data_IF_654431499968
#
_entry.id   IF_654431499968
#
_cell.length_a   1.000
_cell.length_b   1.000
_cell.length_c   1.000
_cell.angle_alpha   90.00
_cell.angle_beta   90.00
_cell.angle_gamma   90.00
#
_symmetry.space_group_name_H-M   'P 1'
#
loop_
_entity.id
_entity.type
_entity.pdbx_description
1 polymer ?
#
# COMPACT_ATOMS: atom_id res chain seq x y z
N UNK A 1 -46.74 -56.91 9.42
CA UNK A 1 -46.41 -57.89 7.78
C UNK A 1 -47.19 -57.01 6.65
N UNK A 2 -46.45 -56.01 5.24
CA UNK A 2 -47.03 -56.10 4.41
C UNK A 2 -47.53 -54.73 4.30
N UNK A 3 -47.81 -53.57 3.46
CA UNK A 3 -47.02 -53.65 2.24
C UNK A 3 -46.48 -52.22 1.81
N UNK A 4 -45.72 -52.24 0.65
CA UNK A 4 -44.73 -51.11 0.11
C UNK A 4 -46.19 -50.62 -0.84
N UNK A 5 -46.56 -49.70 -0.84
CA UNK A 5 -46.98 -48.70 -1.95
C UNK A 5 -46.47 -47.41 -2.62
N UNK A 6 -46.12 -47.70 -3.91
CA UNK A 6 -45.02 -45.81 -4.56
C UNK A 6 -46.47 -45.58 -5.21
N UNK A 7 -46.09 -44.43 -5.13
CA UNK A 7 -47.36 -43.45 -5.57
C UNK A 7 -46.13 -41.97 -6.10
N UNK A 8 -45.42 -41.73 -7.29
CA UNK A 8 -44.98 -40.53 -7.70
C UNK A 8 -46.78 -39.80 -8.29
N UNK A 9 -46.77 -38.16 -7.52
CA UNK A 9 -46.98 -37.32 -8.06
C UNK A 9 -46.43 -35.92 -8.52
N UNK A 10 -46.31 -36.05 -9.57
CA UNK A 10 -45.24 -34.42 -9.90
C UNK A 10 -46.46 -33.63 -9.78
N UNK A 11 -46.43 -32.34 -8.75
CA UNK A 11 -47.11 -31.46 -8.81
C UNK A 11 -46.14 -29.92 -8.82
N UNK A 12 -45.53 -29.34 -10.07
CA UNK A 12 -45.09 -28.39 -10.36
C UNK A 12 -44.64 -27.55 -9.82
N UNK A 13 -44.69 -26.82 -8.54
CA UNK A 13 -44.94 -25.31 -7.91
C UNK A 13 -43.65 -24.30 -8.15
N UNK A 14 -43.38 -23.52 -8.60
CA UNK A 14 -42.09 -22.52 -8.08
C UNK A 14 -41.88 -22.63 -6.68
N UNK A 15 -40.44 -22.67 -6.41
CA UNK A 15 -40.20 -22.33 -5.23
C UNK A 15 -38.65 -21.52 -5.71
N UNK A 16 -39.32 -20.49 -6.27
CA UNK A 16 -38.32 -19.07 -6.46
C UNK A 16 -37.45 -18.95 -5.09
N UNK A 17 -36.37 -19.95 -4.93
CA UNK A 17 -35.21 -19.85 -4.01
C UNK A 17 -34.71 -18.50 -4.14
N UNK A 18 -35.34 -17.25 -3.08
CA UNK A 18 -35.06 -16.01 -2.75
C UNK A 18 -33.78 -15.77 -2.08
N UNK A 19 -32.58 -15.83 -2.52
CA UNK A 19 -31.59 -16.00 -1.96
C UNK A 19 -31.63 -14.48 -1.12
N UNK A 20 -31.35 -14.85 0.48
CA UNK A 20 -31.37 -13.72 1.25
C UNK A 20 -30.50 -12.53 0.91
N UNK A 21 -30.76 -11.66 1.05
CA UNK A 21 -30.12 -10.15 0.82
C UNK A 21 -29.06 -10.50 1.82
N UNK A 22 -27.69 -10.66 1.81
CA UNK A 22 -26.88 -10.47 2.97
C UNK A 22 -26.38 -8.84 2.95
N UNK A 23 -27.17 -8.21 4.18
CA UNK A 23 -26.82 -6.99 4.22
C UNK A 23 -25.82 -7.20 5.52
N UNK A 24 -24.72 -6.47 5.60
CA UNK A 24 -23.86 -5.89 6.58
C UNK A 24 -24.47 -5.21 7.98
N UNK A 25 -24.44 -5.89 9.19
CA UNK A 25 -25.06 -4.83 10.20
C UNK A 25 -23.81 -3.52 10.35
N UNK A 26 -24.08 -2.27 11.13
CA UNK A 26 -23.23 -1.55 11.47
C UNK A 26 -22.02 -2.03 12.28
N UNK A 27 -22.24 -3.07 13.24
CA UNK A 27 -21.44 -3.69 13.71
C UNK A 27 -21.22 -4.86 13.57
N UNK A 28 -20.46 -5.82 13.17
CA UNK A 28 -20.38 -7.38 12.71
C UNK A 28 -19.69 -7.97 13.77
N UNK A 29 -19.75 -9.25 13.74
CA UNK A 29 -18.37 -10.07 14.91
C UNK A 29 -17.59 -10.99 13.53
N UNK A 30 -16.05 -10.91 13.92
CA UNK A 30 -15.49 -11.46 13.03
C UNK A 30 -15.39 -12.87 13.22
N UNK A 31 -16.37 -13.94 12.15
CA UNK A 31 -16.04 -15.28 12.33
C UNK A 31 -15.16 -15.94 12.89
N UNK A 32 -15.00 -17.15 13.15
CA UNK A 32 -14.09 -18.09 13.57
C UNK A 32 -13.04 -18.26 12.60
N UNK A 33 -13.42 -18.33 11.10
CA UNK A 33 -12.29 -18.20 9.70
C UNK A 33 -11.48 -17.15 9.93
N UNK A 34 -11.88 -16.23 9.81
CA UNK A 34 -11.66 -14.77 10.16
C UNK A 34 -12.83 -14.18 8.68
N UNK A 35 -13.50 -14.68 7.99
CA UNK A 35 -13.74 -14.35 6.40
C UNK A 35 -15.04 -13.36 6.33
N UNK A 36 -14.75 -12.10 6.47
CA UNK A 36 -16.24 -11.55 5.80
C UNK A 36 -16.00 -11.48 4.21
N UNK A 37 -17.23 -11.87 3.63
CA UNK A 37 -17.33 -12.42 2.19
C UNK A 37 -17.81 -11.31 1.51
N UNK A 38 -17.39 -11.53 -0.34
CA UNK A 38 -17.16 -10.47 -1.43
C UNK A 38 -19.22 -9.98 -1.55
N UNK A 39 -19.97 -11.37 -0.82
CA UNK A 39 -21.49 -11.15 -1.00
C UNK A 39 -21.91 -9.50 -0.21
N UNK A 40 -21.12 -10.08 1.34
CA UNK A 40 -21.86 -9.26 2.61
C UNK A 40 -20.69 -7.58 2.09
N UNK A 41 -19.61 -7.46 1.57
CA UNK A 41 -19.10 -6.03 1.18
C UNK A 41 -20.22 -5.71 -0.16
N UNK A 42 -20.36 -6.57 -0.81
CA UNK A 42 -21.32 -6.09 -2.23
C UNK A 42 -22.53 -5.18 -1.43
N UNK A 43 -23.10 -5.64 -0.11
CA UNK A 43 -24.05 -4.71 0.05
C UNK A 43 -23.88 -3.43 0.48
N UNK A 44 -22.71 -2.40 1.12
CA UNK A 44 -22.36 -1.51 0.98
C UNK A 44 -21.37 -0.70 0.20
N UNK A 45 -21.11 -1.65 -0.87
CA UNK A 45 -20.08 -1.06 -2.02
C UNK A 45 -20.84 0.17 -2.47
N UNK A 46 -19.95 1.23 -2.44
CA UNK A 46 -20.37 2.83 -3.25
C UNK A 46 -21.34 3.08 -2.49
N UNK A 47 -21.81 3.01 -1.03
CA UNK A 47 -22.59 3.67 -0.61
C UNK A 47 -21.79 4.37 1.07
N UNK A 48 -21.87 5.84 0.89
CA UNK A 48 -21.10 6.53 2.39
C UNK A 48 -21.87 6.03 3.48
N UNK A 49 -21.54 4.73 3.81
CA UNK A 49 -21.73 4.12 5.24
C UNK A 49 -20.34 3.23 5.70
N UNK A 50 -20.57 3.59 7.02
CA UNK A 50 -19.39 3.26 7.28
C UNK A 50 -20.06 1.29 8.50
N UNK A 51 -19.38 0.18 7.84
CA UNK A 51 -19.28 -0.65 8.98
C UNK A 51 -17.99 -1.21 9.59
N UNK A 52 -18.31 -1.99 10.70
CA UNK A 52 -17.52 -1.87 11.39
C UNK A 52 -17.30 -3.77 11.23
N UNK A 53 -16.08 -4.45 11.81
CA UNK A 53 -15.64 -5.77 12.12
C UNK A 53 -15.06 -6.01 13.53
N UNK A 54 -15.54 -6.37 14.48
CA UNK A 54 -14.74 -6.59 15.76
C UNK A 54 -14.60 -7.98 16.24
N UNK A 55 -13.56 -8.69 16.29
CA UNK A 55 -12.42 -9.64 17.01
C UNK A 55 -11.94 -9.00 18.18
N UNK A 56 -11.65 -10.36 18.92
CA UNK A 56 -11.29 -10.15 20.65
C UNK A 56 -10.35 -11.30 20.39
N UNK A 57 -9.01 -10.85 21.00
CA UNK A 57 -8.08 -12.06 20.81
C UNK A 57 -8.25 -13.52 22.52
N UNK A 58 -7.42 -14.16 22.44
CA UNK A 58 -6.95 -15.01 23.53
C UNK A 58 -6.30 -13.95 24.99
N UNK A 59 -5.89 -13.29 24.60
CA UNK A 59 -5.42 -12.28 25.60
C UNK A 59 -5.92 -10.89 26.40
N UNK A 60 -7.58 -10.94 25.65
CA UNK A 60 -8.41 -10.07 25.85
C UNK A 60 -8.12 -8.80 25.11
N UNK A 61 -7.33 -8.51 23.76
CA UNK A 61 -7.31 -7.75 23.22
C UNK A 61 -8.53 -7.44 22.51
N UNK A 62 -9.17 -6.23 22.09
CA UNK A 62 -10.28 -6.15 21.06
C UNK A 62 -9.96 -5.32 20.18
N UNK A 63 -9.96 -5.64 18.66
CA UNK A 63 -10.02 -5.13 17.72
C UNK A 63 -10.50 -4.83 16.57
N UNK A 64 -11.21 -3.39 15.95
CA UNK A 64 -12.06 -3.25 15.47
C UNK A 64 -11.72 -2.71 13.61
N UNK A 65 -11.99 -3.51 12.76
CA UNK A 65 -11.91 -3.10 11.60
C UNK A 65 -13.12 -2.00 11.29
N UNK A 66 -12.86 -0.91 10.58
CA UNK A 66 -13.55 -0.02 9.95
C UNK A 66 -13.57 0.52 8.74
N UNK A 67 -14.54 0.14 8.07
CA UNK A 67 -14.80 -0.04 6.23
C UNK A 67 -15.93 1.24 6.14
N UNK A 68 -14.95 1.62 4.96
CA UNK A 68 -16.22 2.93 4.61
C UNK A 68 -16.74 2.36 2.96
N UNK A 69 -18.22 2.08 2.77
CA UNK A 69 -18.77 1.61 1.62
C UNK A 69 -18.48 2.18 -0.05
N UNK A 70 -17.89 3.52 0.61
CA UNK A 70 -17.87 4.43 -1.15
C UNK A 70 -16.62 3.80 -1.39
N UNK A 71 -16.01 3.82 -0.48
CA UNK A 71 -13.93 3.65 -0.97
C UNK A 71 -14.23 2.03 -1.65
N UNK A 72 -15.23 1.06 -1.73
CA UNK A 72 -15.03 -0.05 -1.87
C UNK A 72 -16.03 -0.01 -3.06
N UNK A 73 -14.95 -0.40 -4.12
CA UNK A 73 -14.92 -0.61 -5.68
C UNK A 73 -15.71 -1.77 -6.23
N UNK A 74 -14.66 -2.95 -5.60
CA UNK A 74 -14.12 -4.30 -5.96
C UNK A 74 -14.55 -5.28 -4.16
N UNK A 75 -15.72 -5.47 -4.34
CA UNK A 75 -15.73 -5.82 -3.25
C UNK A 75 -14.93 -8.08 -3.21
N UNK A 76 -14.47 -8.05 -2.64
CA UNK A 76 -13.70 -10.01 -2.27
C UNK A 76 -13.51 -9.86 -0.67
N UNK A 77 -13.41 -11.33 -1.33
CA UNK A 77 -13.29 -12.05 0.60
C UNK A 77 -12.55 -11.22 1.13
N UNK A 78 -12.25 -11.11 2.36
CA UNK A 78 -10.97 -10.36 3.43
C UNK A 78 -11.46 -11.33 4.43
N UNK A 79 -9.99 -11.51 4.75
CA UNK A 79 -9.32 -12.47 5.93
C UNK A 79 -9.28 -11.09 6.72
N UNK A 80 -10.41 -10.94 8.31
CA UNK A 80 -9.93 -9.77 9.39
C UNK A 80 -9.33 -10.18 10.38
N UNK A 81 -8.96 -11.45 10.49
CA UNK A 81 -8.60 -12.40 11.47
C UNK A 81 -6.90 -11.52 11.86
N UNK A 82 -6.61 -11.00 13.55
CA UNK A 82 -5.38 -10.92 13.91
C UNK A 82 -5.20 -11.72 14.53
N UNK A 83 -3.67 -11.78 14.96
CA UNK A 83 -3.13 -12.41 15.85
C UNK A 83 -1.82 -11.92 16.37
N UNK A 84 -1.77 -11.85 17.95
CA UNK A 84 -0.86 -10.82 18.33
C UNK A 84 0.32 -11.26 18.67
N UNK A 85 1.47 -10.71 18.41
CA UNK A 85 2.28 -10.88 19.11
C UNK A 85 2.71 -9.47 20.65
N UNK A 86 2.48 -10.24 21.71
CA UNK A 86 2.36 -9.44 23.39
C UNK A 86 3.82 -9.41 23.56
N UNK A 87 4.57 -10.44 23.86
CA UNK A 87 6.23 -10.90 24.19
C UNK A 87 6.76 -11.31 23.43
N UNK A 88 8.53 -11.55 23.69
CA UNK A 88 9.53 -12.57 22.54
C UNK A 88 10.23 -11.50 21.82
N UNK A 89 11.28 -11.54 21.54
CA UNK A 89 13.08 -11.49 21.30
C UNK A 89 12.69 -10.63 19.80
N UNK A 90 11.34 -11.38 18.80
CA UNK A 90 11.00 -10.71 18.07
C UNK A 90 10.56 -8.71 18.09
N UNK A 91 10.05 -8.96 19.17
CA UNK A 91 9.26 -7.73 19.93
C UNK A 91 9.48 -7.32 20.35
N UNK A 92 10.81 -7.55 20.91
CA UNK A 92 11.97 -6.90 21.78
C UNK A 92 12.98 -5.96 20.71
N UNK A 93 13.24 -6.97 20.04
CA UNK A 93 14.27 -6.67 18.89
C UNK A 93 13.33 -5.17 18.20
N UNK A 94 12.28 -5.14 17.64
CA UNK A 94 11.61 -4.65 16.99
C UNK A 94 11.44 -3.02 18.13
N UNK A 95 11.28 -2.86 19.26
CA UNK A 95 10.99 -1.77 20.34
C UNK A 95 12.61 -1.66 20.54
N UNK A 96 13.76 -2.22 20.20
CA UNK A 96 15.01 -1.55 20.22
C UNK A 96 15.06 -0.73 19.19
N UNK A 97 14.58 -1.54 17.92
CA UNK A 97 15.05 -0.54 16.57
C UNK A 97 14.20 0.91 16.72
N UNK A 98 13.05 0.57 17.17
CA UNK A 98 11.91 2.33 17.39
C UNK A 98 12.64 3.25 18.66
N UNK A 99 14.18 2.78 18.98
CA UNK A 99 14.72 4.23 19.57
C UNK A 99 14.61 3.28 20.83
N UNK A 100 14.16 1.94 21.53
CA UNK A 100 14.28 1.53 22.47
C UNK A 100 12.48 2.04 23.10
N UNK A 101 12.10 1.57 22.56
CA UNK A 101 10.09 1.97 22.67
C UNK A 101 10.06 1.39 23.86
N UNK A 102 9.22 1.72 24.70
CA UNK A 102 9.26 1.14 26.45
C UNK A 102 7.91 0.40 25.72
N UNK A 103 6.55 0.51 24.78
CA UNK A 103 6.02 -0.25 24.55
C UNK A 103 5.65 -0.89 23.08
N UNK A 104 5.70 -2.05 22.78
CA UNK A 104 5.35 -2.55 21.66
C UNK A 104 3.99 -3.42 21.14
N UNK A 105 3.39 -4.07 20.63
CA UNK A 105 2.96 -5.29 20.02
C UNK A 105 2.85 -5.30 18.85
N UNK A 106 3.18 -6.81 18.51
CA UNK A 106 2.81 -7.26 17.08
C UNK A 106 1.80 -7.82 16.53
N UNK A 107 1.27 -7.67 15.16
CA UNK A 107 0.18 -7.56 14.80
C UNK A 107 0.38 -8.67 13.45
N UNK A 108 0.25 -9.71 13.09
CA UNK A 108 0.11 -11.27 12.44
C UNK A 108 -1.17 -11.12 12.18
N UNK A 109 -1.31 -10.39 10.37
CA UNK A 109 -3.00 -10.18 9.52
C UNK A 109 -2.87 -11.71 8.91
N UNK A 110 -4.05 -11.99 8.74
CA UNK A 110 -4.36 -13.26 8.49
C UNK A 110 -4.50 -12.82 6.61
N UNK A 111 -4.56 -13.92 5.70
CA UNK A 111 -4.71 -13.72 4.73
C UNK A 111 -3.38 -13.43 3.79
N UNK A 112 -3.72 -13.10 2.12
CA UNK A 112 -2.86 -13.84 1.56
C UNK A 112 -3.25 -12.34 0.24
N UNK A 113 -4.34 -11.71 0.03
CA UNK A 113 -5.05 -10.57 -0.60
C UNK A 113 -4.92 -9.72 -0.28
N UNK A 114 -5.09 -8.54 -1.04
CA UNK A 114 -4.60 -7.16 -0.97
C UNK A 114 -5.92 -6.39 -0.20
N UNK A 115 -6.31 -5.43 0.69
CA UNK A 115 -7.56 -4.84 1.46
C UNK A 115 -8.01 -4.18 -0.20
N UNK A 116 -9.67 -4.39 0.12
CA UNK A 116 -10.78 -3.75 -1.11
C UNK A 116 -10.83 -2.32 -1.23
N UNK A 117 -10.35 -2.08 0.10
CA UNK A 117 -10.19 -0.42 0.44
C UNK A 117 -9.29 0.32 1.56
N UNK A 118 -8.98 1.16 2.22
CA UNK A 118 -8.04 0.92 3.04
C UNK A 118 -8.71 1.40 4.38
N UNK A 119 -9.16 0.52 4.98
CA UNK A 119 -9.59 0.44 6.47
C UNK A 119 -9.07 1.09 7.53
N UNK A 120 -9.61 1.41 8.57
CA UNK A 120 -8.84 1.90 9.98
C UNK A 120 -8.99 0.42 10.64
N UNK A 121 -7.95 0.71 11.34
CA UNK A 121 -7.81 -0.92 12.52
C UNK A 121 -7.54 0.10 13.88
N UNK A 122 -8.66 -0.32 14.74
CA UNK A 122 -8.48 0.55 16.09
C UNK A 122 -8.09 -0.79 16.83
N UNK A 123 -7.27 -0.99 17.56
CA UNK A 123 -7.13 -2.16 18.86
C UNK A 123 -7.63 -1.06 20.14
N UNK A 124 -8.42 -1.89 21.44
CA UNK A 124 -8.20 -1.39 22.40
C UNK A 124 -7.20 -2.43 23.61
N UNK A 125 -6.20 -1.83 23.87
CA UNK A 125 -5.62 -2.81 24.33
C UNK A 125 -5.91 -3.16 25.82
N UNK A 126 -5.34 -4.31 26.23
CA UNK A 126 -5.17 -4.40 28.02
C UNK A 126 -5.37 -3.51 29.10
N UNK A 127 -4.35 -3.19 28.82
CA UNK A 127 -3.13 -2.41 29.72
C UNK A 127 -3.64 -0.99 29.27
N UNK A 128 -2.86 0.76 30.47
CA UNK A 128 -2.91 1.53 29.53
C UNK A 128 -1.27 1.95 29.24
N UNK A 129 -0.77 2.51 28.09
CA UNK A 129 0.19 2.97 27.58
C UNK A 129 0.32 4.19 28.27
N UNK A 130 1.71 4.73 29.13
CA UNK A 130 2.00 5.78 29.12
C UNK A 130 3.13 6.51 28.38
N UNK A 131 2.11 6.93 27.00
CA UNK A 131 2.77 7.05 25.64
C UNK A 131 1.78 7.78 24.96
N UNK A 132 2.62 9.15 24.19
CA UNK A 132 1.86 10.28 24.17
C UNK A 132 2.46 9.73 22.27
N UNK A 133 3.37 9.45 22.28
CA UNK A 133 3.25 8.94 20.12
C UNK A 133 3.17 7.13 20.17
N UNK A 134 2.61 7.22 19.04
CA UNK A 134 2.41 5.51 18.62
C UNK A 134 2.99 5.88 16.99
N UNK A 135 4.06 4.91 16.51
CA UNK A 135 4.28 4.51 15.07
C UNK A 135 3.86 2.84 14.65
N UNK A 136 3.14 2.81 13.55
CA UNK A 136 2.64 1.64 12.63
C UNK A 136 4.13 1.42 11.99
N UNK A 137 4.75 -0.14 12.60
CA UNK A 137 6.05 -0.15 11.67
C UNK A 137 6.14 -1.33 11.17
N UNK A 138 6.52 -1.99 9.73
CA UNK A 138 6.94 -2.80 9.33
C UNK A 138 8.25 -3.64 9.36
N UNK A 139 8.77 -4.46 9.57
CA UNK A 139 10.10 -5.55 9.22
C UNK A 139 10.14 -5.75 8.14
N UNK A 140 11.35 -4.48 7.30
CA UNK A 140 12.19 -5.34 5.95
C UNK A 140 13.34 -5.89 6.15
N UNK A 141 13.57 -7.38 5.87
CA UNK A 141 14.97 -7.90 5.95
C UNK A 141 15.21 -7.71 7.65
N UNK A 142 16.28 -6.89 7.66
CA UNK A 142 16.38 -6.61 8.88
C UNK A 142 16.27 -5.31 9.71
N UNK A 143 15.85 -4.47 8.35
CA UNK A 143 15.62 -3.09 9.44
C UNK A 143 13.73 -2.71 9.68
N UNK A 144 13.72 -2.01 10.68
CA UNK A 144 12.85 -1.98 11.20
C UNK A 144 12.15 -0.13 10.29
N UNK A 145 11.66 -0.72 9.09
CA UNK A 145 10.74 0.39 8.82
C UNK A 145 9.22 0.95 9.46
N UNK A 146 9.19 2.64 9.27
CA UNK A 146 8.20 2.95 9.61
C UNK A 146 6.95 3.31 8.53
N UNK A 147 5.46 3.06 9.03
CA UNK A 147 4.78 3.04 8.02
C UNK A 147 3.77 3.89 7.94
N UNK A 148 3.72 4.31 9.00
CA UNK A 148 2.75 5.89 9.32
C UNK A 148 2.78 6.12 10.96
N UNK A 149 2.03 6.86 10.92
CA UNK A 149 1.47 7.40 12.85
C UNK A 149 0.19 6.29 13.36
N UNK A 150 0.28 5.80 14.71
CA UNK A 150 -0.23 5.11 15.14
C UNK A 150 -1.15 6.22 15.92
N UNK A 151 -2.14 6.60 16.26
CA UNK A 151 -2.70 7.52 16.86
C UNK A 151 -3.11 6.92 18.57
N UNK A 152 -2.57 7.26 19.37
CA UNK A 152 -2.99 6.67 20.81
C UNK A 152 -4.16 7.72 21.41
N UNK A 153 -5.59 7.27 21.97
CA UNK A 153 -6.20 7.87 22.73
C UNK A 153 -6.08 7.11 24.52
N UNK A 154 -5.96 7.97 25.24
CA UNK A 154 -5.31 7.18 26.57
C UNK A 154 -6.54 7.51 27.52
N UNK A 155 -7.36 8.35 26.97
CA UNK A 155 -8.46 9.12 28.33
C UNK A 155 -9.12 7.86 28.84
N UNK A 156 -9.57 6.38 28.71
CA UNK A 156 -9.98 5.72 29.60
C UNK A 156 -8.72 5.01 30.08
N UNK A 157 -9.40 3.69 30.65
CA UNK A 157 -8.44 2.96 31.85
C UNK A 157 -7.78 2.14 31.15
N UNK A 158 -7.81 2.10 29.42
CA UNK A 158 -6.68 1.42 28.50
C UNK A 158 -6.61 1.98 27.21
N UNK A 159 -5.62 1.98 26.60
CA UNK A 159 -4.78 2.43 25.48
C UNK A 159 -5.64 1.83 24.60
N UNK A 160 -6.63 2.90 23.52
CA UNK A 160 -6.61 2.26 21.96
C UNK A 160 -5.66 3.05 21.21
N UNK A 161 -5.30 1.75 20.09
CA UNK A 161 -4.35 2.43 19.14
C UNK A 161 -4.88 2.89 17.71
N UNK A 162 -5.11 3.62 16.87
CA UNK A 162 -5.85 3.59 15.74
C UNK A 162 -4.81 3.87 14.95
N UNK A 163 -4.62 3.13 13.09
CA UNK A 163 -3.89 3.30 11.79
C UNK A 163 -4.63 2.58 10.80
N UNK A 164 -4.01 2.75 9.58
CA UNK A 164 -4.81 2.58 8.63
C UNK A 164 -3.97 1.56 7.61
N UNK A 165 -4.38 0.39 7.99
CA UNK A 165 -3.46 -0.58 7.10
C UNK A 165 -3.96 -0.76 5.93
N UNK A 166 -3.10 -1.21 4.61
CA UNK A 166 -3.16 -1.30 3.49
C UNK A 166 -2.95 -2.76 2.71
N UNK A 167 -2.63 -3.83 3.25
CA UNK A 167 -2.49 -5.29 3.26
C UNK A 167 -2.50 -6.18 3.95
N UNK A 168 -3.32 -7.34 3.78
CA UNK A 168 -3.00 -8.07 4.70
C UNK A 168 -1.79 -9.55 4.43
N UNK A 169 -2.03 -10.36 4.88
CA UNK A 169 -0.94 -11.49 5.00
C UNK A 169 0.92 -10.59 5.56
N UNK A 170 1.32 -9.95 6.75
CA UNK A 170 2.02 -9.60 6.84
C UNK A 170 2.04 -9.38 8.19
N UNK A 171 3.49 -9.20 8.89
CA UNK A 171 3.10 -8.63 10.21
C UNK A 171 3.55 -7.59 10.72
N UNK A 172 2.76 -6.35 11.15
CA UNK A 172 2.59 -5.34 11.73
C UNK A 172 3.25 -4.97 12.93
N UNK A 173 4.01 -4.13 13.46
CA UNK A 173 4.32 -3.29 14.59
C UNK A 173 3.72 -2.44 14.94
N UNK A 174 2.91 -2.03 16.06
CA UNK A 174 2.60 -1.08 16.98
C UNK A 174 3.90 -0.40 17.97
N UNK A 175 4.38 0.36 18.05
CA UNK A 175 5.55 0.62 19.10
C UNK A 175 4.42 2.29 19.54
N UNK A 176 5.16 2.76 20.86
CA UNK A 176 4.36 3.66 21.52
C UNK A 176 5.94 4.16 22.72
N UNK A 177 5.83 5.33 22.78
CA UNK A 177 6.69 5.89 23.68
C UNK A 177 5.93 7.54 24.03
N UNK A 178 7.03 8.20 24.74
CA UNK A 178 7.30 9.49 24.99
C UNK A 178 7.77 10.48 23.75
N UNK A 179 7.06 11.28 23.29
CA UNK A 179 8.24 12.55 22.96
C UNK A 179 9.01 13.47 23.95
N UNK A 180 10.25 12.74 22.99
CA UNK A 180 11.24 13.86 23.73
C UNK A 180 11.52 14.92 22.94
N UNK A 181 10.64 16.16 24.10
CA UNK A 181 10.72 17.13 23.64
C UNK A 181 12.35 17.76 22.92
N UNK A 182 12.69 18.24 22.16
CA UNK A 182 14.11 18.57 21.74
C UNK A 182 14.88 19.76 22.07
N UNK A 183 15.15 19.12 23.59
CA UNK A 183 15.75 20.80 24.23
C UNK A 183 16.94 21.17 23.61
N UNK A 184 16.60 22.85 23.41
CA UNK A 184 17.03 23.73 23.06
C UNK A 184 18.87 23.63 23.72
N UNK A 185 19.81 22.52 23.74
CA UNK A 185 20.83 23.34 24.60
C UNK A 185 21.70 24.49 23.52
N UNK A 186 21.52 25.47 24.43
CA UNK A 186 22.23 26.83 23.97
C UNK A 186 23.59 26.72 24.93
N UNK A 187 24.39 27.05 24.30
CA UNK A 187 25.88 27.77 24.81
C UNK A 187 26.37 27.15 26.14
N UNK A 188 28.18 27.20 25.38
CA UNK A 188 29.43 27.17 26.50
C UNK A 188 29.73 26.12 27.24
N UNK A 189 31.21 25.54 27.45
CA UNK A 189 31.97 24.76 27.93
C UNK A 189 33.30 24.15 27.37
N UNK A 190 33.86 24.98 27.35
CA UNK A 190 35.34 24.97 26.70
C UNK A 190 36.04 23.83 27.96
N UNK A 191 36.52 22.85 27.76
CA UNK A 191 37.78 22.96 28.35
C UNK A 191 39.25 22.03 27.28
N UNK A 192 40.19 22.31 27.45
CA UNK A 192 41.88 21.95 26.85
C UNK A 192 42.17 20.51 27.65
N UNK A 193 42.60 19.71 26.26
CA UNK A 193 43.23 18.72 26.91
C UNK A 193 44.26 17.75 26.16
N UNK A 194 45.35 18.20 26.43
CA UNK A 194 46.78 17.90 24.76
C UNK A 194 47.45 16.90 25.06
N UNK A 195 47.98 15.89 24.19
CA UNK A 195 49.17 15.33 23.64
C UNK A 195 49.14 14.97 22.35
N UNK A 196 50.32 15.36 21.49
CA UNK A 196 50.93 15.07 21.08
C UNK A 196 51.61 13.96 20.81
N UNK A 197 52.63 13.47 20.43
CA UNK A 197 53.45 14.22 19.35
C UNK A 197 53.96 12.98 18.04
N UNK A 198 54.73 13.72 17.18
CA UNK A 198 55.53 12.97 15.95
C UNK A 198 55.35 12.80 14.53
N UNK A 199 55.64 13.72 13.62
CA UNK A 199 56.83 12.85 12.73
C UNK A 199 56.72 12.03 11.80
N UNK A 200 57.13 12.63 10.08
CA UNK A 200 58.03 13.73 9.48
C UNK A 200 56.59 13.80 8.76
N UNK A 201 57.01 14.32 7.35
CA UNK A 201 58.52 15.03 6.85
C UNK A 201 58.51 16.55 6.10
N UNK A 202 58.89 16.63 5.10
CA UNK A 202 59.37 17.75 4.31
C UNK A 202 59.37 17.81 2.64
N UNK A 203 58.66 18.86 2.04
CA UNK A 203 58.80 19.49 0.57
C UNK A 203 60.19 19.18 -0.70
N UNK A 204 60.12 19.63 -1.46
CA UNK A 204 59.77 21.49 -2.22
C UNK A 204 58.90 21.44 -3.73
N UNK A 205 58.13 22.38 -4.20
CA UNK A 205 58.13 23.01 -5.20
C UNK A 205 57.78 22.76 -6.74
N UNK A 206 57.32 22.94 -7.77
CA UNK A 206 57.60 24.49 -7.93
C UNK A 206 56.08 24.67 -9.29
N UNK A 207 55.70 25.84 -9.33
CA UNK A 207 54.84 26.36 -10.36
C UNK A 207 53.95 25.73 -11.54
N UNK A 208 53.30 26.28 -11.99
CA UNK A 208 52.33 27.31 -12.15
C UNK A 208 51.00 27.68 -12.59
N UNK A 209 50.26 28.86 -13.03
CA UNK A 209 49.59 29.12 -14.11
C UNK A 209 47.87 27.90 -14.23
N UNK A 210 47.06 29.19 -14.68
CA UNK A 210 46.20 29.78 -14.68
C UNK A 210 44.73 30.10 -14.73
N UNK A 211 43.75 31.60 -14.66
CA UNK A 211 42.53 31.27 -14.72
C UNK A 211 41.94 30.71 -13.49
N UNK A 212 40.81 31.46 -12.90
CA UNK A 212 39.91 32.25 -13.05
C UNK A 212 38.42 31.44 -12.99
N UNK A 213 37.51 31.91 -12.69
CA UNK A 213 37.07 33.47 -11.88
C UNK A 213 36.06 33.07 -10.92
N UNK A 214 35.90 34.19 -9.79
CA UNK A 214 35.22 34.02 -8.65
C UNK A 214 34.30 35.24 -8.54
N UNK A 215 33.20 35.57 -8.25
CA UNK A 215 31.96 36.84 -7.63
C UNK A 215 30.99 35.66 -7.90
N UNK A 216 30.65 35.90 -6.78
CA UNK A 216 29.81 35.88 -5.23
C UNK A 216 28.58 36.69 -5.95
N UNK A 217 27.45 36.67 -5.74
CA UNK A 217 27.12 36.67 -4.12
C UNK A 217 26.00 36.09 -3.39
N UNK A 218 25.67 35.70 -1.98
CA UNK A 218 24.51 35.48 -1.28
C UNK A 218 23.18 34.95 -2.05
N UNK A 219 23.08 34.08 -1.21
CA UNK A 219 21.29 33.13 -1.32
C UNK A 219 20.72 32.36 -0.56
N UNK A 220 20.80 32.32 1.00
CA UNK A 220 20.79 31.38 2.34
C UNK A 220 19.57 31.80 1.94
N UNK A 221 18.72 30.57 1.69
CA UNK A 221 17.26 30.25 2.04
C UNK A 221 16.84 28.79 2.20
N UNK A 222 17.08 28.60 3.81
CA UNK A 222 16.23 27.40 4.24
C UNK A 222 14.74 26.87 3.59
N UNK A 223 14.67 26.50 2.42
CA UNK A 223 13.53 26.26 2.32
C UNK A 223 13.40 24.52 2.98
N UNK A 224 12.31 24.53 3.39
CA UNK A 224 11.74 23.15 3.63
C UNK A 224 11.26 22.19 2.49
N UNK A 225 12.17 21.49 2.72
CA UNK A 225 12.45 20.65 0.70
C UNK A 225 10.90 19.50 0.86
N UNK A 226 9.51 20.39 0.49
CA UNK A 226 8.38 19.11 0.55
C UNK A 226 9.27 18.41 -0.72
N UNK A 227 8.85 17.12 -0.46
CA UNK A 227 9.29 15.94 -1.42
C UNK A 227 8.18 15.89 -2.16
N UNK A 228 8.43 15.82 -3.33
CA UNK A 228 6.88 15.81 -4.66
C UNK A 228 6.92 14.13 -4.46
N UNK A 229 5.35 13.52 -4.04
CA UNK A 229 5.37 12.60 -4.22
C UNK A 229 3.67 12.40 -5.07
N UNK A 230 3.61 10.86 -5.53
CA UNK A 230 2.79 10.55 -6.39
C UNK A 230 2.10 9.04 -6.30
N UNK A 231 0.75 8.62 -6.47
CA UNK A 231 0.80 6.99 -6.01
C UNK A 231 0.91 6.60 -7.31
N UNK A 232 1.70 5.41 -7.58
CA UNK A 232 1.50 4.42 -8.66
C UNK A 232 0.74 2.88 -8.31
N UNK A 233 -0.01 2.85 -9.51
CA UNK A 233 -0.33 1.53 -9.47
C UNK A 233 0.11 0.51 -10.77
N UNK A 234 0.23 -0.60 -10.86
CA UNK A 234 -0.42 -1.58 -11.96
C UNK A 234 -0.79 -2.87 -11.88
N UNK A 235 -1.63 -2.61 -12.25
CA UNK A 235 -3.34 -4.15 -12.55
C UNK A 235 -3.10 -4.73 -13.70
N UNK A 236 -3.87 -5.69 -13.94
CA UNK A 236 -4.13 -7.20 -15.00
C UNK A 236 -5.05 -7.50 -14.48
N UNK A 237 -6.05 -6.97 -13.69
CA UNK A 237 -7.13 -7.68 -12.94
C UNK A 237 -8.38 -8.47 -14.23
N UNK A 238 -8.43 -7.29 -14.99
CA UNK A 238 -9.07 -7.56 -16.40
C UNK A 238 -9.32 -9.10 -17.01
N UNK A 239 -7.52 -9.52 -16.85
CA UNK A 239 -7.49 -10.93 -17.68
C UNK A 239 -7.69 -12.30 -16.87
N UNK A 240 -7.87 -11.72 -15.45
CA UNK A 240 -9.09 -12.75 -14.60
C UNK A 240 -9.75 -12.93 -14.78
N UNK A 241 -11.03 -12.29 -15.73
CA UNK A 241 -12.42 -12.56 -16.16
C UNK A 241 -12.12 -12.86 -18.01
N UNK A 242 -10.88 -12.31 -18.20
CA UNK A 242 -10.59 -13.12 -19.42
C UNK A 242 -9.26 -13.84 -20.01
N UNK A 243 -8.97 -15.36 -18.93
CA UNK A 243 -8.52 -16.03 -19.26
C UNK A 243 -8.18 -17.00 -20.06
N UNK A 244 -9.78 -17.29 -20.89
CA UNK A 244 -9.54 -18.31 -21.56
C UNK A 244 -8.97 -17.84 -23.02
N UNK A 245 -9.15 -16.12 -23.15
CA UNK A 245 -8.02 -15.36 -24.44
C UNK A 245 -6.69 -15.66 -24.05
N UNK A 246 -5.95 -15.82 -22.90
CA UNK A 246 -4.91 -15.27 -22.36
C UNK A 246 -3.74 -16.27 -23.59
N UNK A 247 -2.39 -15.90 -23.67
CA UNK A 247 -2.02 -16.53 -24.45
C UNK A 247 -1.22 -17.28 -23.57
N UNK A 248 -0.95 -18.66 -24.63
CA UNK A 248 -0.54 -19.83 -23.80
C UNK A 248 1.05 -19.41 -23.16
N UNK A 249 1.23 -20.05 -21.70
CA UNK A 249 2.10 -19.64 -20.65
C UNK A 249 2.41 -18.49 -20.00
N UNK A 250 1.53 -17.57 -20.10
CA UNK A 250 1.41 -16.26 -19.58
C UNK A 250 0.65 -15.95 -18.28
N UNK A 251 -0.07 -17.26 -17.81
CA UNK A 251 -0.82 -17.48 -16.68
C UNK A 251 0.26 -17.36 -15.30
N UNK A 252 1.04 -17.45 -15.39
CA UNK A 252 2.39 -17.30 -14.04
C UNK A 252 2.90 -16.43 -13.85
N UNK A 253 2.32 -15.32 -15.09
CA UNK A 253 2.58 -13.76 -14.39
C UNK A 253 1.38 -12.77 -14.54
N UNK A 254 0.30 -13.55 -13.81
CA UNK A 254 -1.26 -12.86 -13.53
C UNK A 254 -1.29 -13.12 -12.48
N UNK A 255 -1.21 -12.35 -11.40
CA UNK A 255 -1.33 -12.75 -9.45
C UNK A 255 -2.78 -12.95 -9.63
N UNK A 256 -3.06 -14.06 -8.87
CA UNK A 256 -4.47 -14.06 -8.86
C UNK A 256 -5.46 -13.39 -7.95
N UNK A 257 -5.22 -11.92 -7.32
CA UNK A 257 -5.62 -10.74 -7.54
C UNK A 257 -5.61 -9.35 -8.42
N UNK A 258 -4.89 -9.91 -9.30
CA UNK A 258 -4.60 -9.09 -10.77
C UNK A 258 -4.00 -7.77 -10.14
N UNK A 259 -3.28 -8.06 -9.12
CA UNK A 259 -2.21 -6.57 -9.03
C UNK A 259 -0.40 -7.27 -9.03
N UNK A 260 0.05 -6.43 -10.07
CA UNK A 260 1.40 -6.22 -10.27
C UNK A 260 2.35 -5.66 -9.66
N UNK A 261 1.53 -3.97 -9.26
CA UNK A 261 2.09 -3.48 -7.92
C UNK A 261 0.79 -3.01 -7.49
N UNK A 262 0.99 -2.99 -6.14
CA UNK A 262 -0.49 -2.33 -5.51
C UNK A 262 -0.14 -0.70 -5.26
N UNK A 263 -1.24 0.23 -5.15
CA UNK A 263 -0.92 1.56 -4.81
C UNK A 263 0.31 2.21 -4.05
N UNK A 264 1.23 2.33 -4.66
CA UNK A 264 2.38 2.54 -3.82
C UNK A 264 2.50 4.10 -3.95
N UNK A 265 2.81 4.97 -2.66
CA UNK A 265 3.56 6.27 -3.06
C UNK A 265 4.91 6.22 -3.11
N UNK A 266 5.33 7.02 -4.44
CA UNK A 266 6.74 7.33 -4.77
C UNK A 266 7.05 8.56 -5.36
N UNK A 267 8.24 8.97 -4.29
CA UNK A 267 8.79 10.29 -4.93
C UNK A 267 9.16 10.48 -6.25
N UNK A 268 8.74 11.84 -6.68
CA UNK A 268 9.44 12.08 -7.84
C UNK A 268 10.24 13.40 -7.84
N UNK A 269 10.66 13.80 -8.98
CA UNK A 269 11.64 15.07 -9.41
C UNK A 269 10.64 15.77 -10.53
N UNK A 270 10.24 16.87 -10.16
CA UNK A 270 9.88 18.28 -10.96
C UNK A 270 10.18 18.10 -12.64
N UNK A 271 9.39 17.47 -13.28
CA UNK A 271 9.64 17.26 -14.66
C UNK A 271 9.58 15.74 -15.16
N UNK A 272 9.78 15.04 -14.21
CA UNK A 272 9.70 13.59 -14.42
C UNK A 272 7.90 13.13 -14.88
N UNK A 273 8.29 12.49 -16.36
CA UNK A 273 6.80 11.99 -16.92
C UNK A 273 6.48 11.06 -15.94
N UNK A 274 5.23 10.47 -16.91
CA UNK A 274 4.28 9.23 -16.24
C UNK A 274 5.14 8.11 -16.21
N UNK A 275 5.92 8.40 -17.64
CA UNK A 275 7.31 6.81 -18.37
C UNK A 275 7.60 6.88 -16.72
N UNK A 276 8.85 7.63 -16.75
CA UNK A 276 10.14 8.26 -15.84
C UNK A 276 9.72 7.05 -14.78
N UNK A 277 8.49 7.99 -13.64
CA UNK A 277 8.16 7.32 -12.82
C UNK A 277 8.02 5.54 -12.99
N UNK A 278 7.08 5.32 -14.10
CA UNK A 278 6.76 4.01 -13.97
C UNK A 278 8.00 3.66 -14.79
N UNK A 279 9.40 3.39 -15.17
CA UNK A 279 10.14 3.06 -15.41
C UNK A 279 11.01 2.87 -14.03
N UNK A 280 11.24 3.95 -13.19
CA UNK A 280 11.81 3.71 -12.18
C UNK A 280 11.20 3.06 -10.88
N UNK A 281 9.60 3.13 -10.96
CA UNK A 281 9.17 2.02 -10.19
C UNK A 281 9.70 0.69 -10.36
N UNK A 282 9.58 0.59 -11.21
CA UNK A 282 9.59 -1.10 -12.23
C UNK A 282 10.54 -1.64 -12.24
N UNK A 283 11.57 -0.56 -12.21
CA UNK A 283 13.22 -0.93 -11.99
C UNK A 283 13.27 -1.65 -10.52
N UNK A 284 12.60 -0.76 -9.43
CA UNK A 284 13.03 -0.55 -7.90
C UNK A 284 12.08 -2.35 -7.75
N UNK A 285 11.27 -2.34 -8.08
CA UNK A 285 10.52 -3.35 -7.59
C UNK A 285 10.89 -5.24 -8.89
N UNK A 286 11.77 -4.57 -9.38
CA UNK A 286 11.91 -5.71 -9.66
C UNK A 286 11.04 -6.25 -11.43
N UNK A 287 10.14 -5.39 -11.57
CA UNK A 287 9.39 -5.88 -12.37
C UNK A 287 9.70 -5.54 -13.74
N UNK A 288 9.52 -6.19 -14.68
CA UNK A 288 10.03 -6.23 -16.16
C UNK A 288 8.84 -5.12 -16.52
N UNK A 289 9.10 -4.10 -17.41
CA UNK A 289 8.68 -3.77 -18.53
C UNK A 289 9.36 -3.34 -19.63
N UNK A 290 8.70 -3.44 -20.59
CA UNK A 290 8.98 -3.28 -22.01
C UNK A 290 8.33 -1.69 -22.97
N UNK A 291 9.32 -0.69 -23.36
CA UNK A 291 8.64 0.30 -24.34
C UNK A 291 9.33 0.48 -25.09
N UNK A 292 8.62 1.12 -26.48
CA UNK A 292 8.90 1.42 -27.27
C UNK A 292 8.85 3.18 -27.80
N UNK A 293 10.26 3.51 -28.10
CA UNK A 293 9.88 5.20 -28.52
C UNK A 293 9.13 5.46 -30.09
N UNK A 294 7.89 6.18 -29.86
CA UNK A 294 6.99 5.96 -31.03
C UNK A 294 7.17 7.42 -31.46
N UNK A 295 8.12 8.25 -32.43
CA UNK A 295 8.29 9.43 -32.91
C UNK A 295 7.47 10.12 -33.29
N UNK A 296 6.12 9.58 -34.07
CA UNK A 296 4.75 9.97 -34.34
C UNK A 296 4.17 10.73 -33.27
N UNK A 297 4.52 10.34 -32.18
CA UNK A 297 3.60 10.53 -30.90
C UNK A 297 4.66 11.36 -29.68
N UNK A 298 5.91 11.52 -30.31
CA UNK A 298 7.17 11.69 -28.89
C UNK A 298 6.89 11.11 -27.80
N UNK A 299 6.98 10.10 -27.21
CA UNK A 299 6.52 9.41 -26.19
C UNK A 299 6.91 7.89 -26.75
N UNK A 300 7.18 7.44 -25.22
CA UNK A 300 7.30 5.89 -25.45
C UNK A 300 5.93 5.28 -25.41
N UNK A 301 5.88 4.12 -25.91
CA UNK A 301 4.88 3.11 -25.84
C UNK A 301 4.88 1.84 -25.22
N UNK A 302 4.36 1.54 -24.04
CA UNK A 302 4.18 0.81 -22.90
C UNK A 302 3.97 -0.88 -23.26
N UNK A 303 4.73 -1.26 -23.95
CA UNK A 303 4.53 -2.70 -24.67
C UNK A 303 4.13 -3.90 -23.85
N UNK A 304 4.99 -4.06 -22.97
CA UNK A 304 4.51 -4.80 -22.06
C UNK A 304 5.21 -4.51 -20.21
N UNK A 305 4.31 -5.01 -19.03
CA UNK A 305 5.08 -5.15 -17.90
C UNK A 305 4.76 -6.38 -17.30
N UNK A 306 5.61 -6.96 -16.35
CA UNK A 306 5.57 -8.14 -16.06
C UNK A 306 4.87 -9.58 -16.72
N UNK A 307 5.77 -9.59 -17.48
CA UNK A 307 6.12 -10.41 -18.93
C UNK A 307 4.36 -10.41 -19.87
N UNK A 308 3.44 -9.86 -19.19
CA UNK A 308 2.59 -9.08 -20.30
C UNK A 308 2.28 -8.63 -21.00
N UNK A 309 1.78 -8.27 -22.22
CA UNK A 309 2.43 -7.75 -23.32
C UNK A 309 0.61 -6.80 -24.21
N UNK A 310 1.21 -6.26 -24.82
CA UNK A 310 0.00 -5.98 -26.12
C UNK A 310 -0.53 -7.57 -26.80
N UNK A 311 -1.86 -7.67 -26.89
CA UNK A 311 -2.30 -8.50 -27.22
C UNK A 311 -2.44 -9.82 -26.49
N UNK A 312 -1.80 -10.13 -25.87
CA UNK A 312 -1.60 -11.00 -25.05
C UNK A 312 -3.28 -12.04 -24.13
N UNK A 313 -3.95 -10.91 -24.63
CA UNK A 313 -5.32 -11.55 -23.78
C UNK A 313 -6.42 -11.00 -24.97
N UNK A 314 -5.95 -10.93 -26.97
CA UNK A 314 -6.54 -10.63 -27.89
C UNK A 314 -6.34 -9.51 -28.26
N UNK A 315 -6.80 -8.82 -29.84
CA UNK A 315 -6.73 -7.80 -30.56
C UNK A 315 -6.40 -6.55 -29.87
N UNK A 316 -7.78 -6.54 -29.19
CA UNK A 316 -7.94 -5.37 -28.00
C UNK A 316 -7.65 -5.19 -26.89
N UNK A 317 -6.41 -5.91 -26.66
CA UNK A 317 -6.02 -5.76 -25.28
C UNK A 317 -4.49 -5.49 -25.17
N UNK A 318 -4.22 -4.43 -24.07
CA UNK A 318 -2.89 -4.26 -23.80
C UNK A 318 -2.98 -3.09 -22.50
N UNK A 319 -1.79 -2.37 -22.55
CA UNK A 319 -1.69 -1.84 -21.55
C UNK A 319 -2.51 0.25 -21.62
N UNK A 320 -2.53 0.77 -20.73
CA UNK A 320 -3.20 2.05 -20.56
C UNK A 320 -2.93 2.03 -19.37
N UNK A 321 -2.38 3.73 -19.48
CA UNK A 321 -2.56 4.86 -17.74
C UNK A 321 -3.78 5.69 -17.83
N UNK A 322 -4.08 5.98 -16.91
CA UNK A 322 -4.91 7.26 -16.26
C UNK A 322 -4.12 7.60 -15.60
N UNK A 323 -4.40 9.46 -15.17
CA UNK A 323 -3.98 9.80 -13.70
C UNK A 323 -5.12 10.87 -13.33
N UNK A 324 -5.22 10.38 -12.40
CA UNK A 324 -6.52 10.83 -11.13
C UNK A 324 -7.91 10.47 -11.68
N UNK A 325 -7.80 8.95 -12.22
CA UNK A 325 -9.12 8.68 -12.83
C UNK A 325 -9.36 9.01 -14.22
N UNK A 326 -8.65 9.63 -14.36
CA UNK A 326 -8.33 10.41 -16.89
C UNK A 326 -7.72 9.80 -17.28
N UNK A 327 -8.35 9.04 -18.31
CA UNK A 327 -7.53 8.78 -19.40
C UNK A 327 -6.68 9.40 -20.08
N UNK A 328 -5.83 9.82 -20.24
CA UNK A 328 -5.06 10.59 -21.30
C UNK A 328 -5.11 10.39 -22.47
N UNK A 329 -5.31 11.05 -23.48
CA UNK A 329 -5.74 11.12 -24.76
C UNK A 329 -4.02 11.67 -25.88
N UNK A 330 -2.76 10.94 -24.53
CA UNK A 330 -1.56 11.38 -25.35
C UNK A 330 -0.66 10.60 -24.74
N UNK A 331 0.01 10.09 -25.09
CA UNK A 331 1.58 9.53 -24.79
C UNK A 331 2.02 9.79 -22.81
N UNK A 332 2.37 8.72 -22.20
CA UNK A 332 2.74 8.80 -21.12
C UNK A 332 4.41 9.70 -20.56
N UNK A 333 4.73 9.64 -21.75
CA UNK A 333 5.96 10.70 -21.78
C UNK A 333 5.64 11.92 -21.99
N UNK A 334 4.59 12.25 -22.09
CA UNK A 334 4.30 13.99 -22.25
C UNK A 334 3.20 14.42 -20.83
N UNK A 335 2.99 13.20 -19.69
CA UNK A 335 2.04 13.77 -18.91
C UNK A 335 3.41 14.36 -17.73
N UNK A 336 3.74 15.31 -17.32
CA UNK A 336 4.69 15.90 -16.26
C UNK A 336 3.69 15.61 -15.14
N UNK A 337 4.49 14.96 -14.07
CA UNK A 337 4.03 14.47 -12.47
C UNK A 337 3.62 15.89 -11.96
N UNK A 338 2.90 15.57 -11.15
CA UNK A 338 2.05 16.62 -10.38
C UNK A 338 2.41 16.13 -9.08
N UNK A 339 2.35 16.83 -8.40
CA UNK A 339 2.44 16.63 -6.02
C UNK A 339 0.75 16.00 -5.77
N UNK A 340 1.00 14.78 -5.66
CA UNK A 340 -0.60 14.15 -5.25
C UNK A 340 -1.18 13.77 -6.64
N UNK A 341 -0.70 13.41 -7.39
CA UNK A 341 -0.96 12.58 -8.60
C UNK A 341 -1.44 11.27 -8.56
N UNK A 342 -2.63 10.54 -8.97
CA UNK A 342 -2.44 9.16 -8.75
C UNK A 342 -2.52 8.34 -10.16
N UNK A 343 -1.20 7.67 -10.38
CA UNK A 343 -1.18 7.31 -11.59
C UNK A 343 -1.72 5.67 -11.70
N UNK A 344 -2.33 5.23 -12.39
CA UNK A 344 -2.79 3.88 -12.61
C UNK A 344 -2.26 2.88 -13.38
N UNK A 345 -1.60 1.96 -14.40
CA UNK A 345 -1.22 1.49 -14.99
C UNK A 345 -2.02 0.04 -15.37
N UNK A 346 -2.98 0.22 -16.29
CA UNK A 346 -4.13 -1.01 -15.78
C UNK A 346 -4.51 -1.78 -17.33
N UNK A 347 -4.28 -3.29 -17.45
CA UNK A 347 -4.42 -4.12 -18.73
C UNK A 347 -5.71 -3.95 -19.18
N UNK A 348 -6.32 -3.69 -20.23
CA UNK A 348 -7.34 -3.66 -20.81
C UNK A 348 -7.65 -4.72 -21.57
N UNK A 349 -8.29 -5.37 -21.88
CA UNK A 349 -8.61 -6.41 -22.77
C UNK A 349 -9.37 -6.20 -24.29
N UNK A 350 -10.62 -5.01 -23.98
CA UNK A 350 -11.56 -4.06 -24.96
C UNK A 350 -11.26 -2.69 -25.14
N UNK A 351 -10.30 -2.38 -25.37
CA UNK A 351 -9.63 -0.77 -25.72
C UNK A 351 -10.14 0.29 -24.76
N UNK A 352 -10.14 0.16 -23.84
CA UNK A 352 -10.36 0.80 -22.34
C UNK A 352 -11.61 0.44 -22.16
N UNK A 353 -12.61 -0.03 -22.81
CA UNK A 353 -14.25 0.16 -22.42
C UNK A 353 -13.97 -1.27 -21.04
N UNK A 354 -13.39 -2.01 -20.91
CA UNK A 354 -13.51 -2.77 -19.51
C UNK A 354 -12.74 -1.82 -18.25
N UNK A 355 -12.08 -1.12 -18.82
CA UNK A 355 -11.39 -0.64 -17.78
C UNK A 355 -12.29 0.71 -17.25
N UNK A 356 -12.82 1.27 -18.00
CA UNK A 356 -13.88 2.41 -17.58
C UNK A 356 -13.35 3.92 -18.11
N UNK A 357 -12.56 3.43 -19.58
CA UNK A 357 -12.30 4.60 -20.44
C UNK A 357 -13.65 4.58 -21.65
N UNK A 358 -13.91 6.08 -21.12
CA UNK A 358 -15.34 6.40 -21.78
C UNK A 358 -14.79 7.29 -23.39
N UNK A 359 -13.37 7.22 -23.70
CA UNK A 359 -13.28 7.96 -24.94
C UNK A 359 -13.43 7.49 -26.11
N UNK A 360 -14.42 6.78 -26.83
CA UNK A 360 -15.24 7.05 -27.92
C UNK A 360 -14.94 7.88 -28.53
N UNK A 361 -14.08 8.44 -29.06
CA UNK A 361 -13.73 8.26 -30.92
C UNK A 361 -12.42 8.52 -31.44
#
# INVERSE_FOLDING_TARGET
MLSVAVGCTNVTGSEANAASVVELADNTVIPDDGVITAAQFRSIAGKDRTVTFTGTSSEGIVYVWSFNGKDIKNAANQNLKVEFITQGDELNSVKAGAGNAPYGIGLKLSGDNGLITVPTLTLTLTEKWDADSGALCKQQDTALGKISAAALDNSGETTKVSFNIIETGSTYYVVGGKTIATEQTAGTGTTTGTTGSGSTNSTPATSGDAAGSTSDSSGNSATTATTNTCTLSISCSTILNNMANLTQGKASFVPSDGWILYPTETSFTTGESVHDVLQRVCRQYGIHMESKFTPAYNSAYVQGINQLYEFDCGELSGWMYNVNGWFPNYGCSQYTVKNGDVINWIYTCDLGKDVGDNSMW
#
